data_IF_010571289419
#
_entry.id   IF_010571289419
#
_cell.length_a   1.000
_cell.length_b   1.000
_cell.length_c   1.000
_cell.angle_alpha   90.00
_cell.angle_beta   90.00
_cell.angle_gamma   90.00
#
_symmetry.space_group_name_H-M   'P 1'
#
loop_
_entity.id
_entity.type
_entity.pdbx_description
1 polymer ?
#
# COMPACT_ATOMS: atom_id res chain seq x y z
N UNK A 1 9.89 18.83 -16.19
CA UNK A 1 9.07 19.32 -15.16
C UNK A 1 8.07 17.84 -14.72
N UNK A 2 7.36 17.08 -15.71
CA UNK A 2 6.77 16.21 -15.32
C UNK A 2 7.56 14.73 -14.65
N UNK A 3 8.34 14.03 -15.39
CA UNK A 3 9.31 13.50 -15.23
C UNK A 3 9.97 13.71 -13.47
N UNK A 4 10.54 14.74 -13.15
CA UNK A 4 10.92 15.62 -12.12
C UNK A 4 9.86 14.78 -11.25
N UNK A 5 8.82 15.52 -11.08
CA UNK A 5 7.75 15.52 -10.02
C UNK A 5 7.26 14.23 -10.18
N UNK A 6 7.53 13.22 -11.15
CA UNK A 6 7.31 11.79 -10.69
C UNK A 6 8.75 10.97 -10.15
N UNK A 7 9.73 11.74 -10.15
CA UNK A 7 10.78 11.26 -9.76
C UNK A 7 10.56 11.85 -8.09
N UNK A 8 10.65 12.75 -7.88
CA UNK A 8 9.77 13.46 -6.33
C UNK A 8 9.00 12.44 -5.72
N UNK A 9 7.99 11.99 -6.54
CA UNK A 9 6.89 11.66 -5.85
C UNK A 9 7.19 9.46 -5.27
N UNK A 10 7.97 9.30 -6.21
CA UNK A 10 8.53 7.95 -6.06
C UNK A 10 9.77 7.88 -4.99
N UNK A 11 10.66 9.02 -4.82
CA UNK A 11 11.50 9.27 -3.93
C UNK A 11 10.41 9.01 -2.47
N UNK A 12 9.60 10.24 -2.31
CA UNK A 12 8.77 10.13 -1.07
C UNK A 12 7.97 8.61 -0.87
N UNK A 13 7.59 8.06 -1.51
CA UNK A 13 7.22 6.36 -1.60
C UNK A 13 8.30 5.86 -0.95
N UNK A 14 9.48 6.10 -1.40
CA UNK A 14 10.59 4.62 -0.92
C UNK A 14 11.21 5.52 0.35
N UNK A 15 11.03 6.74 0.71
CA UNK A 15 11.22 6.98 2.04
C UNK A 15 10.49 6.17 3.01
N UNK A 16 9.04 6.66 2.55
CA UNK A 16 8.05 6.03 3.89
C UNK A 16 8.12 4.43 3.48
N UNK A 17 8.30 3.82 2.90
CA UNK A 17 8.05 2.12 2.77
C UNK A 17 9.36 1.48 2.71
N UNK A 18 10.55 1.94 2.57
CA UNK A 18 12.12 1.47 2.56
C UNK A 18 12.98 2.00 3.39
N UNK A 19 13.36 3.46 3.42
CA UNK A 19 14.42 4.73 3.95
C UNK A 19 13.99 4.12 5.45
N UNK A 20 13.00 4.67 5.89
CA UNK A 20 12.56 5.45 7.06
C UNK A 20 12.55 3.64 8.06
N UNK A 21 12.69 2.76 7.83
CA UNK A 21 12.87 1.44 8.76
C UNK A 21 11.88 1.10 9.75
N UNK A 22 10.20 1.87 9.28
CA UNK A 22 9.06 1.90 10.04
C UNK A 22 8.76 0.10 9.25
N UNK A 23 7.77 -0.29 10.18
CA UNK A 23 7.17 -1.33 9.73
C UNK A 23 5.89 -0.99 8.75
N UNK A 24 5.49 -1.49 8.40
CA UNK A 24 3.88 -1.45 7.65
C UNK A 24 2.87 -0.74 8.52
N UNK A 25 2.89 -1.16 9.71
CA UNK A 25 1.45 -0.72 10.43
C UNK A 25 1.85 0.39 11.20
N UNK A 26 3.15 1.24 11.22
CA UNK A 26 3.62 1.92 11.64
C UNK A 26 3.74 3.61 10.46
N UNK A 27 3.37 3.55 9.22
CA UNK A 27 3.76 3.86 8.52
C UNK A 27 3.07 5.53 8.41
N UNK A 28 1.61 4.99 9.08
CA UNK A 28 0.55 6.04 9.06
C UNK A 28 0.55 7.12 9.85
N UNK A 29 1.20 6.79 11.22
CA UNK A 29 1.67 7.73 12.50
C UNK A 29 2.77 8.71 11.72
N UNK A 30 3.96 8.22 11.03
CA UNK A 30 4.81 8.31 10.72
C UNK A 30 4.85 9.50 9.85
N UNK A 31 4.05 8.81 8.76
CA UNK A 31 3.60 10.32 7.75
C UNK A 31 2.69 11.54 8.36
N UNK A 32 1.85 10.94 9.04
CA UNK A 32 1.17 12.34 9.81
C UNK A 32 1.22 13.17 11.03
N UNK A 33 2.91 12.70 11.59
CA UNK A 33 2.37 13.49 12.25
C UNK A 33 3.96 14.36 12.02
N UNK A 34 4.54 14.32 10.75
CA UNK A 34 5.13 15.13 9.97
C UNK A 34 4.50 15.73 8.82
N UNK A 35 3.43 15.39 7.88
CA UNK A 35 2.14 16.07 6.68
C UNK A 35 1.13 15.47 7.50
N UNK A 36 0.26 16.33 8.50
CA UNK A 36 -1.01 16.04 8.82
C UNK A 36 -2.19 16.33 7.86
N UNK A 37 -2.76 15.41 7.65
CA UNK A 37 -3.94 15.44 6.37
C UNK A 37 -3.71 15.27 5.08
N UNK A 38 -2.31 14.41 5.04
CA UNK A 38 -1.51 14.07 3.44
C UNK A 38 -2.44 12.75 3.14
N UNK A 39 -2.55 12.93 2.00
CA UNK A 39 -3.98 11.98 1.53
C UNK A 39 -2.62 11.23 0.83
N UNK A 40 -2.14 9.91 1.33
CA UNK A 40 -1.08 9.44 1.03
C UNK A 40 -0.78 8.97 -0.46
N UNK A 41 -1.77 8.22 -1.09
CA UNK A 41 -2.30 7.69 -2.10
C UNK A 41 -2.55 8.53 -3.47
N UNK A 42 -2.62 9.72 -3.15
CA UNK A 42 -2.72 11.15 -3.84
C UNK A 42 -1.54 11.76 -4.02
N UNK A 43 -0.41 11.72 -2.94
CA UNK A 43 0.80 11.81 -3.15
C UNK A 43 1.57 10.88 -4.00
N UNK A 44 1.25 9.35 -3.76
CA UNK A 44 2.14 8.59 -4.71
C UNK A 44 1.72 8.59 -6.19
N UNK A 45 0.16 8.36 -6.89
CA UNK A 45 -0.20 8.42 -8.11
C UNK A 45 1.00 9.47 -9.03
N UNK A 46 1.24 9.03 -9.88
CA UNK A 46 1.87 9.52 -11.27
C UNK A 46 1.29 10.69 -11.89
N UNK A 47 2.03 11.53 -12.74
CA UNK A 47 0.92 11.91 -13.84
C UNK A 47 1.57 11.26 -15.24
N UNK A 48 0.56 10.72 -16.04
CA UNK A 48 0.84 9.55 -17.09
C UNK A 48 0.67 10.55 -18.18
N UNK A 49 2.16 11.40 -18.46
CA UNK A 49 1.83 11.68 -20.01
C UNK A 49 1.56 11.02 -21.33
N UNK A 50 0.81 11.58 -22.20
CA UNK A 50 0.24 11.23 -23.64
C UNK A 50 0.92 12.20 -24.68
N UNK A 51 1.72 11.43 -25.31
CA UNK A 51 2.47 12.53 -26.71
C UNK A 51 1.30 12.35 -27.99
N UNK A 52 0.90 12.32 -28.56
CA UNK A 52 0.18 12.70 -29.98
C UNK A 52 -0.71 11.08 -29.77
N UNK A 53 -1.76 11.27 -28.81
CA UNK A 53 -2.42 9.67 -29.19
C UNK A 53 -3.67 10.22 -30.26
N UNK A 54 -3.58 8.94 -31.07
CA UNK A 54 -4.59 8.69 -32.37
C UNK A 54 -6.24 8.81 -31.58
N UNK A 55 -6.34 8.33 -30.79
CA UNK A 55 -7.95 8.19 -29.90
C UNK A 55 -7.44 8.26 -28.53
N UNK A 56 -8.02 8.24 -27.51
CA UNK A 56 -7.89 7.98 -26.22
C UNK A 56 -9.89 7.35 -25.71
N UNK A 57 -10.22 6.18 -25.13
CA UNK A 57 -11.37 5.46 -24.85
C UNK A 57 -11.55 5.77 -23.54
N UNK A 58 -12.84 5.54 -22.63
CA UNK A 58 -13.04 5.39 -21.23
C UNK A 58 -13.56 4.35 -20.92
N UNK A 59 -13.34 3.17 -19.86
CA UNK A 59 -14.50 2.44 -19.78
C UNK A 59 -14.29 1.87 -18.03
N UNK A 60 -14.78 0.60 -17.90
CA UNK A 60 -14.66 0.45 -16.42
C UNK A 60 -14.10 -1.21 -16.09
N UNK A 61 -13.15 -1.10 -15.27
CA UNK A 61 -12.34 -2.46 -15.32
C UNK A 61 -12.87 -2.86 -14.02
N UNK A 62 -13.09 -4.45 -13.64
CA UNK A 62 -13.28 -4.85 -12.16
C UNK A 62 -11.71 -6.00 -12.22
N UNK A 63 -10.76 -6.02 -11.33
CA UNK A 63 -9.84 -6.54 -11.47
C UNK A 63 -10.00 -6.93 -10.28
N UNK A 64 -9.08 -8.28 -9.95
CA UNK A 64 -8.73 -8.94 -8.74
C UNK A 64 -7.53 -8.55 -8.30
N UNK A 65 -6.87 -8.60 -6.88
CA UNK A 65 -5.47 -8.75 -6.95
C UNK A 65 -5.91 -10.63 -6.40
N UNK A 66 -4.73 -10.75 -7.10
CA UNK A 66 -3.83 -12.22 -6.86
C UNK A 66 -2.80 -12.25 -6.13
N UNK A 67 -2.66 -12.49 -5.16
CA UNK A 67 -1.00 -12.77 -4.73
C UNK A 67 -1.14 -14.16 -4.10
N UNK A 68 0.43 -14.78 -5.11
CA UNK A 68 0.55 -15.94 -4.89
C UNK A 68 1.50 -16.17 -3.82
N UNK A 69 0.86 -17.50 -3.25
CA UNK A 69 1.58 -17.76 -1.93
C UNK A 69 1.63 -19.29 -1.41
N UNK A 70 2.65 -19.45 -0.93
CA UNK A 70 3.50 -20.86 -0.42
C UNK A 70 2.31 -21.72 0.73
N UNK A 71 1.93 -22.94 0.85
CA UNK A 71 1.63 -23.14 2.04
C UNK A 71 2.15 -22.93 3.44
N UNK A 72 3.52 -22.66 3.16
CA UNK A 72 4.39 -22.30 4.33
C UNK A 72 4.38 -20.84 4.56
N UNK A 73 4.31 -20.15 3.81
CA UNK A 73 3.89 -18.44 4.24
C UNK A 73 2.53 -18.34 4.58
N UNK A 74 1.92 -19.44 3.94
CA UNK A 74 0.28 -19.56 5.12
C UNK A 74 0.23 -20.31 6.15
N UNK A 75 0.89 -21.02 6.39
CA UNK A 75 1.23 -21.71 8.03
C UNK A 75 1.84 -20.41 9.14
N UNK A 76 2.30 -19.61 8.41
CA UNK A 76 3.40 -18.89 9.45
C UNK A 76 2.63 -17.36 9.80
N UNK A 77 1.51 -16.94 8.81
CA UNK A 77 0.18 -16.24 8.86
C UNK A 77 -0.42 -17.02 9.70
N UNK A 78 -0.82 -18.03 9.51
CA UNK A 78 -1.90 -18.49 11.10
C UNK A 78 -1.06 -19.02 12.35
N UNK A 79 0.44 -19.20 12.33
CA UNK A 79 0.86 -19.24 13.55
C UNK A 79 0.82 -17.84 14.26
N UNK A 80 1.09 -16.93 13.20
CA UNK A 80 1.42 -15.45 13.84
C UNK A 80 -0.16 -14.85 14.15
N UNK A 81 -0.90 -15.36 13.72
CA UNK A 81 -2.86 -14.96 13.99
C UNK A 81 -2.84 -15.74 15.27
N UNK A 82 -2.54 -16.99 15.58
CA UNK A 82 -2.77 -17.94 16.34
C UNK A 82 -2.20 -16.96 17.62
N UNK A 83 -0.81 -16.98 17.38
CA UNK A 83 -0.03 -16.51 18.86
C UNK A 83 -0.63 -14.54 19.25
N UNK A 84 -0.98 -14.50 18.48
CA UNK A 84 -1.19 -13.09 18.56
C UNK A 84 -2.73 -13.24 19.62
N UNK A 85 -3.35 -14.11 20.13
CA UNK A 85 -4.75 -13.93 20.86
C UNK A 85 -5.93 -13.26 20.54
N UNK A 86 -5.95 -13.07 19.17
CA UNK A 86 -7.03 -11.89 18.95
C UNK A 86 -8.51 -12.56 18.75
N UNK A 87 -9.40 -11.82 19.95
CA UNK A 87 -10.61 -12.48 19.53
C UNK A 87 -11.76 -11.58 18.30
N UNK A 88 -11.81 -12.05 17.64
CA UNK A 88 -12.82 -11.45 16.33
C UNK A 88 -13.99 -11.96 16.57
N UNK A 89 -14.93 -10.90 16.46
CA UNK A 89 -17.21 -10.72 16.89
C UNK A 89 -17.21 -12.28 15.85
N UNK A 90 -17.88 -12.63 16.09
CA UNK A 90 -18.66 -12.69 17.18
C UNK A 90 -18.12 -14.00 18.63
N UNK A 91 -16.69 -14.60 18.24
CA UNK A 91 -16.46 -15.51 18.92
C UNK A 91 -15.19 -15.22 19.54
N UNK A 92 -15.19 -15.65 20.95
CA UNK A 92 -14.04 -15.19 22.05
C UNK A 92 -12.56 -15.63 21.72
N UNK A 93 -11.60 -15.42 21.83
CA UNK A 93 -9.85 -15.51 21.70
C UNK A 93 -9.83 -17.02 21.57
N UNK A 94 -10.78 -17.85 22.71
CA UNK A 94 -10.21 -19.25 22.91
C UNK A 94 -10.98 -20.47 22.25
N UNK A 95 -11.84 -19.61 21.47
CA UNK A 95 -13.43 -20.43 20.03
C UNK A 95 -12.69 -20.52 19.04
#
# INVERSE_FOLDING_TARGET
VINEVNQFKAELENIVTKESGISKEQRFEFVHDHLRGLITLNAYRTITPLLNPDSINFGWANKNIINKVTKQQILERLEKSHNAGRAVPPYSSEQ
#
